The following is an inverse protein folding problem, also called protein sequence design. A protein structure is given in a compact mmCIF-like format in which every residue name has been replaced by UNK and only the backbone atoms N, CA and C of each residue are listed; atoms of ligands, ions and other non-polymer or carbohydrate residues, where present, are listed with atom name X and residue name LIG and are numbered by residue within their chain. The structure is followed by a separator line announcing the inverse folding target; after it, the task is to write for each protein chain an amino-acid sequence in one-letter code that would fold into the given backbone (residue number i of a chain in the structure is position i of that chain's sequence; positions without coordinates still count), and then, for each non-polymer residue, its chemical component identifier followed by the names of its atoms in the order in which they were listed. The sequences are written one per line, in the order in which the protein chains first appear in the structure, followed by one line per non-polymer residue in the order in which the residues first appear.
data_IF_512534792736
#
_entry.id   IF_512534792736
#
_cell.length_a   1.000
_cell.length_b   1.000
_cell.length_c   1.000
_cell.angle_alpha   90.00
_cell.angle_beta   90.00
_cell.angle_gamma   90.00
#
_symmetry.space_group_name_H-M   'P 1'
#
loop_
_entity.id
_entity.type
_entity.pdbx_description
1 polymer ?
#
# COMPACT_ATOMS: atom_id res chain seq x y z
N UNK A 1 -4.37 -4.60 -6.79
CA UNK A 1 -3.52 -3.28 -7.00
C UNK A 1 -3.82 -1.91 -8.32
N UNK A 2 -4.80 -2.36 -8.63
CA UNK A 2 -5.45 -1.21 -9.44
C UNK A 2 -4.99 -1.14 -11.43
N UNK A 3 -4.02 -2.23 -11.37
CA UNK A 3 -3.87 -2.53 -13.13
C UNK A 3 -5.40 -2.30 -13.63
N UNK A 4 -5.13 -2.22 -14.95
CA UNK A 4 -6.08 -1.92 -15.66
C UNK A 4 -6.82 -3.08 -16.18
N UNK A 5 -5.95 -4.14 -16.53
CA UNK A 5 -6.30 -5.83 -17.06
C UNK A 5 -6.45 -6.71 -15.78
N UNK A 6 -7.54 -7.85 -15.94
CA UNK A 6 -7.22 -8.98 -15.15
C UNK A 6 -6.70 -10.02 -16.05
N UNK A 7 -5.47 -10.55 -16.13
CA UNK A 7 -5.21 -11.50 -16.95
C UNK A 7 -5.19 -13.01 -15.66
N UNK A 8 -4.63 -14.06 -16.50
CA UNK A 8 -4.64 -15.29 -15.15
C UNK A 8 -3.41 -14.79 -14.36
N UNK A 9 -2.67 -14.58 -14.40
CA UNK A 9 -1.15 -14.01 -14.00
C UNK A 9 -1.49 -13.52 -12.28
N UNK A 10 -2.37 -12.15 -12.37
CA UNK A 10 -2.93 -11.16 -11.43
C UNK A 10 -3.73 -12.08 -10.98
N UNK A 11 -4.89 -13.14 -11.74
CA UNK A 11 -6.01 -14.00 -10.95
C UNK A 11 -5.04 -14.67 -9.93
N UNK A 12 -3.89 -15.24 -10.42
CA UNK A 12 -3.63 -16.20 -9.89
C UNK A 12 -3.31 -16.11 -8.11
N UNK A 13 -1.73 -14.30 -8.22
CA UNK A 13 -1.28 -14.13 -7.15
C UNK A 13 -2.50 -13.04 -6.36
N UNK A 14 -3.73 -12.49 -7.32
CA UNK A 14 -4.87 -12.19 -6.21
C UNK A 14 -5.18 -13.62 -5.16
N UNK A 15 -5.45 -14.88 -5.89
CA UNK A 15 -5.92 -15.76 -4.72
C UNK A 15 -4.86 -16.02 -3.81
N UNK A 16 -3.90 -16.11 -3.94
CA UNK A 16 -2.94 -16.33 -3.20
C UNK A 16 -2.43 -15.41 -2.19
N UNK A 17 -3.22 -13.85 -2.77
CA UNK A 17 -2.93 -13.03 -0.94
C UNK A 17 -4.33 -12.93 -0.68
N UNK A 18 -5.03 -13.98 -1.16
CA UNK A 18 -6.55 -14.22 -0.36
C UNK A 18 -6.76 -14.54 0.13
N UNK A 19 -5.68 -15.97 0.22
CA UNK A 19 -5.57 -17.07 1.33
C UNK A 19 -4.89 -17.13 2.39
N UNK A 20 -3.71 -15.97 2.09
CA UNK A 20 -2.62 -15.93 2.89
C UNK A 20 -2.82 -14.19 3.88
N UNK A 21 -3.73 -14.00 3.63
CA UNK A 21 -3.71 -12.86 4.21
C UNK A 21 -2.78 -11.54 4.33
N UNK A 22 -2.49 -11.74 2.67
CA UNK A 22 -1.29 -10.89 2.63
C UNK A 22 -1.90 -9.42 2.36
N UNK A 23 -1.20 -8.33 2.83
CA UNK A 23 -1.99 -7.22 2.03
C UNK A 23 -0.83 -6.31 0.96
N UNK A 24 -1.48 -6.03 -0.02
CA UNK A 24 -0.97 -5.18 -1.00
C UNK A 24 -1.17 -3.41 -0.63
N UNK A 25 -0.26 -2.87 -1.16
CA UNK A 25 0.09 -1.40 -1.20
C UNK A 25 0.28 -0.70 -2.91
N UNK A 26 -0.14 0.39 -3.40
CA UNK A 26 0.12 0.77 -4.68
C UNK A 26 -0.44 2.10 -4.51
N UNK A 27 0.52 2.81 -5.84
CA UNK A 27 -0.30 4.56 -5.67
C UNK A 27 -0.74 4.66 -6.23
N UNK A 28 -2.03 3.70 -6.72
CA UNK A 28 -3.20 4.31 -7.27
C UNK A 28 -2.88 4.67 -8.94
N UNK A 29 -1.56 4.93 -9.43
CA UNK A 29 -1.11 5.31 -10.59
C UNK A 29 -0.57 4.42 -11.39
N UNK A 30 -0.38 4.30 -12.80
CA UNK A 30 0.28 3.63 -13.63
C UNK A 30 1.70 3.91 -13.66
N UNK A 31 2.47 3.03 -13.48
CA UNK A 31 3.72 2.43 -12.87
C UNK A 31 4.70 1.56 -14.46
N UNK A 32 3.87 1.52 -15.47
CA UNK A 32 4.15 1.32 -16.99
C UNK A 32 4.06 2.30 -17.92
N UNK A 33 5.31 2.91 -18.31
CA UNK A 33 4.68 3.56 -19.57
C UNK A 33 5.38 3.50 -20.60
N UNK A 34 4.62 2.62 -21.60
CA UNK A 34 5.38 1.87 -23.50
C UNK A 34 5.34 3.50 -24.29
N UNK A 35 6.82 3.32 -24.53
CA UNK A 35 6.93 3.99 -25.81
C UNK A 35 6.14 3.53 -26.86
N UNK A 36 5.73 2.59 -27.22
CA UNK A 36 4.77 2.45 -28.22
C UNK A 36 3.60 2.70 -28.16
N UNK A 37 2.97 3.41 -29.35
CA UNK A 37 1.80 4.20 -29.07
C UNK A 37 0.59 3.44 -28.95
N UNK A 38 0.39 1.96 -29.32
CA UNK A 38 -0.34 1.27 -29.42
C UNK A 38 -0.54 0.71 -28.19
N UNK A 39 0.13 0.81 -26.57
CA UNK A 39 0.00 0.28 -25.62
C UNK A 39 -0.37 1.51 -24.71
N UNK A 40 -1.23 1.22 -23.80
CA UNK A 40 -1.81 1.88 -22.97
C UNK A 40 -1.15 1.90 -21.33
N UNK A 41 -0.71 3.05 -20.47
CA UNK A 41 -0.16 2.53 -19.39
C UNK A 41 -0.81 1.58 -18.44
N UNK A 42 -0.35 1.22 -17.41
CA UNK A 42 -0.97 0.30 -16.56
C UNK A 42 -0.35 0.38 -15.08
N UNK A 43 -0.72 0.15 -14.10
CA UNK A 43 -0.17 -0.20 -12.64
C UNK A 43 -0.18 -1.80 -12.63
N UNK A 44 0.75 -1.97 -12.21
CA UNK A 44 1.89 -3.29 -12.35
C UNK A 44 2.85 -3.49 -11.33
N UNK A 45 3.60 -2.47 -10.69
CA UNK A 45 4.54 -2.21 -9.58
C UNK A 45 3.09 -1.80 -8.56
N UNK A 46 3.82 -2.94 -7.52
CA UNK A 46 3.01 -2.57 -6.00
C UNK A 46 3.80 -3.21 -5.04
N UNK A 47 3.50 -2.57 -3.86
CA UNK A 47 4.27 -3.39 -2.59
C UNK A 47 3.21 -4.41 -1.67
N UNK A 48 3.83 -5.81 -1.77
CA UNK A 48 2.84 -6.72 -0.93
C UNK A 48 3.75 -7.02 0.03
N UNK A 49 3.07 -6.98 1.28
CA UNK A 49 4.00 -7.36 3.06
C UNK A 49 3.15 -8.14 3.50
N UNK A 50 3.02 -8.74 4.84
CA UNK A 50 2.33 -9.55 6.12
C UNK A 50 3.15 -9.37 7.32
N UNK A 51 2.09 -9.03 8.44
CA UNK A 51 2.49 -9.16 9.89
C UNK A 51 2.54 -7.34 10.02
N UNK A 52 2.47 -6.10 9.48
CA UNK A 52 2.81 -5.09 9.82
C UNK A 52 1.12 -4.25 8.98
N UNK A 53 0.73 -3.54 10.08
CA UNK A 53 -0.14 -2.71 9.94
C UNK A 53 -0.40 -1.94 8.77
N UNK A 54 -1.39 -2.00 7.99
CA UNK A 54 -1.50 -0.78 6.30
C UNK A 54 -0.98 0.56 7.18
N UNK A 55 -1.37 1.45 8.10
CA UNK A 55 -1.26 2.46 8.62
C UNK A 55 0.54 2.82 9.03
N UNK A 56 1.56 1.74 8.76
CA UNK A 56 2.82 1.46 8.95
C UNK A 56 3.50 1.61 7.72
N UNK A 57 2.68 1.50 6.84
CA UNK A 57 2.98 1.84 5.04
C UNK A 57 2.37 2.47 4.34
N UNK A 58 3.44 3.43 3.55
CA UNK A 58 3.40 4.45 2.67
C UNK A 58 3.97 3.93 1.08
N UNK A 59 3.12 4.11 0.33
CA UNK A 59 3.84 3.79 -1.16
C UNK A 59 4.16 5.23 -2.11
N UNK A 60 5.05 6.07 -2.62
CA UNK A 60 4.88 6.78 -3.61
C UNK A 60 5.69 6.61 -5.00
N UNK A 61 4.93 7.35 -6.04
CA UNK A 61 5.85 7.23 -7.47
C UNK A 61 7.27 8.04 -7.02
N UNK A 62 8.22 7.42 -7.88
CA UNK A 62 9.04 8.41 -8.67
C UNK A 62 9.53 8.56 -10.08
N UNK A 63 9.42 9.60 -10.46
CA UNK A 63 9.70 10.04 -11.68
C UNK A 63 10.94 10.06 -12.62
N UNK A 64 12.09 9.17 -12.11
CA UNK A 64 13.33 9.15 -12.99
C UNK A 64 12.71 8.29 -14.19
N UNK A 65 13.53 9.11 -15.31
CA UNK A 65 12.99 9.42 -16.39
C UNK A 65 13.83 8.02 -17.44
N UNK A 66 14.72 7.63 -16.78
CA UNK A 66 15.53 6.61 -17.21
C UNK A 66 14.64 4.88 -17.95
N UNK A 67 13.70 4.96 -17.89
CA UNK A 67 12.89 3.48 -18.14
C UNK A 67 11.78 3.49 -18.65
N UNK A 68 11.07 2.81 -19.22
CA UNK A 68 9.59 2.69 -19.43
C UNK A 68 8.81 2.54 -17.93
N UNK A 69 9.39 2.40 -16.71
CA UNK A 69 8.58 1.93 -15.64
C UNK A 69 9.31 3.11 -14.84
N UNK A 70 7.65 3.89 -13.89
CA UNK A 70 8.32 4.96 -12.62
C UNK A 70 8.61 3.92 -11.91
N UNK A 71 9.80 4.15 -10.76
CA UNK A 71 10.11 3.44 -9.44
C UNK A 71 8.81 3.80 -9.14
N UNK A 72 8.56 2.98 -7.99
CA UNK A 72 7.97 2.86 -6.30
C UNK A 72 8.75 2.87 -5.52
N UNK A 73 8.66 3.66 -4.83
CA UNK A 73 9.40 3.67 -3.35
C UNK A 73 8.25 3.41 -2.07
N UNK A 74 8.77 2.42 -1.39
CA UNK A 74 7.61 1.79 -0.16
C UNK A 74 8.48 2.30 1.29
N UNK A 75 7.91 3.05 1.87
CA UNK A 75 8.45 3.22 3.10
C UNK A 75 7.84 2.56 4.45
N UNK A 76 8.34 2.06 5.20
CA UNK A 76 8.01 1.90 6.37
C UNK A 76 8.01 2.07 7.86
N UNK A 77 7.29 2.57 8.73
CA UNK A 77 7.38 3.49 10.03
C UNK A 77 7.32 2.30 11.30
N UNK A 78 8.53 2.27 11.77
CA UNK A 78 8.71 1.67 12.90
C UNK A 78 8.15 2.13 14.80
N UNK A 79 7.70 3.39 14.10
CA UNK A 79 7.30 4.29 15.49
C UNK A 79 5.94 3.30 15.77
N UNK A 80 5.51 2.46 16.38
CA UNK A 80 4.51 2.27 17.38
C UNK A 80 3.33 3.64 17.34
N UNK A 81 2.38 4.10 17.01
CA UNK A 81 1.58 4.93 17.35
C UNK A 81 0.67 4.50 18.93
N UNK A 82 2.11 5.59 19.87
CA UNK A 82 0.98 5.15 20.84
C UNK A 82 -0.38 5.39 21.14
N UNK A 83 -0.94 4.96 21.09
CA UNK A 83 -2.20 5.17 21.22
C UNK A 83 -2.62 6.12 22.03
N UNK A 84 -2.97 7.50 22.34
CA UNK A 84 -2.96 8.53 23.18
C UNK A 84 -4.97 7.89 23.62
N UNK A 85 -4.52 6.70 24.60
CA UNK A 85 -5.97 6.83 24.84
C UNK A 85 -6.27 8.00 26.03
N UNK A 86 -7.48 8.22 25.57
CA UNK A 86 -7.72 9.33 26.43
C UNK A 86 -8.21 9.36 27.73
N UNK A 87 -7.59 9.60 28.65
CA UNK A 87 -7.87 9.25 29.86
C UNK A 87 -9.08 9.97 30.30
N UNK A 88 -9.71 9.33 31.00
CA UNK A 88 -11.09 9.96 31.51
C UNK A 88 -10.89 10.01 32.97
N UNK A 89 -10.94 11.23 33.43
CA UNK A 89 -10.68 11.69 34.68
C UNK A 89 -12.23 11.25 35.29
N UNK A 90 -12.08 10.14 36.49
CA UNK A 90 -12.88 9.92 37.29
C UNK A 90 -13.33 10.72 39.13
N UNK A 91 -13.65 11.82 38.98
CA UNK A 91 -13.60 12.36 40.38
C UNK A 91 -14.51 11.80 41.01
N UNK A 92 -13.92 10.79 42.30
CA UNK A 92 -14.94 10.13 43.17
C UNK A 92 -15.15 11.53 44.23
N UNK A 93 -16.00 12.06 44.46
CA UNK A 93 -15.90 13.10 45.45
C UNK A 93 -16.15 12.01 47.06
N UNK A 94 -15.40 12.47 48.25
CA UNK A 94 -15.88 11.60 49.30
C UNK A 94 -16.38 12.54 50.06
N UNK A 95 -17.53 12.83 50.18
CA UNK A 95 -18.41 13.67 51.40
C UNK A 95 -17.83 12.62 52.65
N UNK A 96 -17.37 13.95 52.98
CA UNK A 96 -16.96 14.08 55.06
C UNK A 96 -17.40 15.49 55.07
#
# INVERSE_FOLDING_TARGET
WGSRLINPKGSELYKCIRIKDITTLSTGKPTYWPTDSQKIPDLIDFVVFSGIPQSHMRVMESFDLNSDHSPIIGTYSIIAHVLEKSYKVITASTDI
#
